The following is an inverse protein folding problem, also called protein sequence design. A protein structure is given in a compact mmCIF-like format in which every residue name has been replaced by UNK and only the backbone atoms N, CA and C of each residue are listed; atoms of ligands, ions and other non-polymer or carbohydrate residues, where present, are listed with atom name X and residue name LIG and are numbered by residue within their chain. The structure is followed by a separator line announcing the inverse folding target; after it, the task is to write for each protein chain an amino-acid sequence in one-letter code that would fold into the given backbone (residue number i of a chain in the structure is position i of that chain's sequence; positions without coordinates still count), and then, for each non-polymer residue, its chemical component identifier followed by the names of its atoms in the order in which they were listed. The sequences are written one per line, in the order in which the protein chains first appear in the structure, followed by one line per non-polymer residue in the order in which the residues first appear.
data_IF_499978692357
#
_entry.id   IF_499978692357
#
_cell.length_a   1.000
_cell.length_b   1.000
_cell.length_c   1.000
_cell.angle_alpha   90.00
_cell.angle_beta   90.00
_cell.angle_gamma   90.00
#
_symmetry.space_group_name_H-M   'P 1'
#
loop_
_entity.id
_entity.type
_entity.pdbx_description
1 polymer ?
#
# COMPACT_ATOMS: atom_id res chain seq x y z
N UNK A 1 -29.19 1.15 -36.33
CA UNK A 1 -27.84 2.13 -35.60
C UNK A 1 -27.92 1.61 -34.04
N UNK A 2 -27.58 0.27 -33.64
CA UNK A 2 -27.55 -0.40 -32.87
C UNK A 2 -27.18 0.55 -31.20
N UNK A 3 -27.95 0.30 -30.26
CA UNK A 3 -27.31 1.17 -29.10
C UNK A 3 -26.32 0.16 -28.09
N UNK A 4 -25.54 0.11 -27.85
CA UNK A 4 -24.15 -0.18 -27.17
C UNK A 4 -24.96 -0.90 -26.20
N UNK A 5 -24.48 -2.14 -24.80
CA UNK A 5 -25.00 -2.97 -24.28
C UNK A 5 -23.82 -2.02 -23.35
N UNK A 6 -24.62 -1.69 -22.29
CA UNK A 6 -23.50 -1.26 -20.82
C UNK A 6 -23.50 -2.25 -20.13
N UNK A 7 -22.65 -2.98 -20.26
CA UNK A 7 -21.90 -4.42 -19.98
C UNK A 7 -21.75 -4.37 -18.03
N UNK A 8 -23.07 -4.45 -17.61
CA UNK A 8 -23.10 -4.88 -16.25
C UNK A 8 -22.48 -5.66 -15.47
N UNK A 9 -20.94 -4.62 -14.91
CA UNK A 9 -19.51 -5.48 -13.74
C UNK A 9 -20.72 -5.73 -12.68
N UNK A 10 -21.55 -6.58 -12.10
CA UNK A 10 -21.81 -6.54 -10.76
C UNK A 10 -20.98 -6.26 -9.86
N UNK A 11 -21.89 -4.72 -9.22
CA UNK A 11 -21.57 -4.38 -7.88
C UNK A 11 -20.94 -5.52 -7.08
N UNK A 12 -19.39 -5.36 -6.31
CA UNK A 12 -19.14 -6.46 -5.75
C UNK A 12 -19.15 -5.09 -4.58
N UNK A 13 -20.73 -5.74 -3.63
CA UNK A 13 -20.75 -5.44 -2.23
C UNK A 13 -19.62 -4.31 -1.93
N UNK A 14 -19.99 -2.94 -2.36
CA UNK A 14 -20.03 -1.81 -1.55
C UNK A 14 -20.94 -1.81 -0.12
N UNK A 15 -19.95 -2.44 0.79
CA UNK A 15 -20.18 -2.14 2.29
C UNK A 15 -20.29 -0.63 2.71
N UNK A 16 -21.03 0.33 2.37
CA UNK A 16 -21.32 1.17 2.88
C UNK A 16 -20.84 1.96 3.96
N UNK A 17 -19.20 2.13 3.65
CA UNK A 17 -18.10 2.70 4.63
C UNK A 17 -18.37 4.17 4.85
N UNK A 18 -19.27 4.40 6.22
CA UNK A 18 -19.87 5.58 6.77
C UNK A 18 -18.37 6.56 6.29
N UNK A 19 -19.02 7.74 6.34
CA UNK A 19 -17.83 8.69 5.76
C UNK A 19 -17.06 9.08 7.13
N UNK A 20 -17.26 8.64 7.94
CA UNK A 20 -16.53 8.57 9.69
C UNK A 20 -15.47 7.10 9.81
N UNK A 21 -15.59 6.48 8.76
CA UNK A 21 -14.46 5.53 9.33
C UNK A 21 -13.07 6.28 8.51
N UNK A 22 -12.14 5.66 9.74
CA UNK A 22 -10.94 5.99 8.93
C UNK A 22 -9.96 4.89 9.14
N UNK A 23 -9.03 4.85 8.29
CA UNK A 23 -7.96 3.35 8.02
C UNK A 23 -6.55 3.38 8.48
N UNK A 24 -5.84 2.87 8.65
CA UNK A 24 -4.30 2.86 9.35
C UNK A 24 -4.18 1.44 8.37
N UNK A 25 -3.22 0.74 7.63
CA UNK A 25 -2.48 0.30 6.90
C UNK A 25 -1.29 0.03 8.12
N UNK A 26 -1.04 -1.23 8.65
CA UNK A 26 0.19 -1.07 8.93
C UNK A 26 1.26 -2.00 8.31
N UNK A 27 1.96 -1.52 8.38
CA UNK A 27 3.18 -2.51 7.29
C UNK A 27 3.46 -3.69 8.21
N UNK A 28 3.29 -4.81 7.44
CA UNK A 28 3.60 -6.40 8.00
C UNK A 28 5.02 -6.84 8.63
N UNK A 29 4.66 -7.35 9.85
CA UNK A 29 6.28 -7.38 10.65
C UNK A 29 7.36 -8.80 9.67
N UNK A 30 8.43 -7.79 9.51
CA UNK A 30 8.98 -8.44 9.17
C UNK A 30 9.93 -7.95 7.31
N UNK A 31 9.17 -6.44 7.68
CA UNK A 31 9.89 -5.33 6.28
C UNK A 31 11.55 -4.90 6.73
N UNK A 32 11.05 -4.90 8.05
CA UNK A 32 13.23 -4.65 8.40
C UNK A 32 13.94 -5.74 7.62
N UNK A 33 13.48 -7.15 8.41
CA UNK A 33 13.83 -8.15 7.78
C UNK A 33 14.17 -8.58 6.13
N UNK A 34 13.34 -8.02 5.38
CA UNK A 34 12.93 -7.88 4.00
C UNK A 34 14.25 -6.75 3.66
N UNK A 35 13.91 -5.55 4.19
CA UNK A 35 15.15 -4.83 3.91
C UNK A 35 16.39 -5.68 4.24
N UNK A 36 16.87 -5.95 5.12
CA UNK A 36 18.29 -6.85 5.42
C UNK A 36 18.68 -7.76 3.89
N UNK A 37 17.61 -8.52 3.96
CA UNK A 37 17.44 -9.62 2.86
C UNK A 37 17.96 -9.03 1.41
N UNK A 38 17.25 -7.74 1.11
CA UNK A 38 17.77 -7.07 -0.51
C UNK A 38 19.09 -6.64 0.08
N UNK A 39 18.97 -6.03 0.78
CA UNK A 39 20.70 -5.57 0.99
C UNK A 39 21.97 -6.46 0.91
N UNK A 40 21.79 -7.88 1.46
CA UNK A 40 22.29 -9.11 1.31
C UNK A 40 22.11 -9.68 0.39
N UNK A 41 21.41 -9.59 -0.86
CA UNK A 41 21.21 -10.53 -1.87
C UNK A 41 22.09 -9.47 -2.96
N UNK A 42 21.64 -7.88 -2.87
CA UNK A 42 22.32 -7.03 -3.85
C UNK A 42 24.23 -6.80 -3.42
N UNK A 43 24.17 -7.21 -2.36
CA UNK A 43 25.80 -6.90 -2.24
C UNK A 43 26.64 -8.64 -2.73
N UNK A 44 26.25 -9.53 -2.01
CA UNK A 44 26.30 -11.21 -2.81
C UNK A 44 26.52 -10.85 -4.23
N UNK A 45 25.45 -10.31 -4.99
CA UNK A 45 25.65 -10.28 -6.41
C UNK A 45 26.92 -9.18 -6.99
N UNK A 46 26.81 -8.11 -6.58
CA UNK A 46 27.84 -7.02 -6.54
C UNK A 46 29.11 -7.65 -6.29
N UNK A 47 29.37 -8.09 -5.16
CA UNK A 47 30.60 -8.98 -4.97
C UNK A 47 30.73 -10.09 -5.76
N UNK A 48 30.17 -10.84 -5.95
CA UNK A 48 30.43 -11.90 -7.16
C UNK A 48 31.11 -11.30 -8.55
N UNK A 49 30.30 -10.08 -8.86
CA UNK A 49 30.67 -9.88 -10.08
C UNK A 49 31.66 -9.01 -10.13
N UNK A 50 32.28 -8.06 -9.24
CA UNK A 50 33.70 -7.15 -9.08
C UNK A 50 34.72 -8.48 -8.75
N UNK A 51 34.57 -9.19 -7.65
CA UNK A 51 36.21 -10.05 -7.54
C UNK A 51 35.66 -10.90 -8.17
N UNK A 52 34.95 -12.02 -8.88
CA UNK A 52 34.82 -13.38 -9.21
C UNK A 52 34.44 -13.34 -10.66
N UNK A 53 34.43 -12.11 -11.44
CA UNK A 53 33.70 -11.71 -12.99
C UNK A 53 32.68 -12.72 -13.32
N UNK A 54 32.04 -12.72 -11.91
CA UNK A 54 30.92 -14.60 -11.72
C UNK A 54 29.49 -14.01 -11.90
N UNK A 55 28.74 -13.58 -12.62
CA UNK A 55 27.22 -12.95 -13.33
C UNK A 55 26.56 -14.07 -12.77
N UNK A 56 25.85 -14.02 -11.68
CA UNK A 56 24.98 -14.67 -11.12
C UNK A 56 23.66 -14.35 -11.59
N UNK A 57 23.17 -14.46 -12.74
CA UNK A 57 21.64 -14.48 -12.75
C UNK A 57 20.36 -14.75 -11.57
N UNK A 58 21.07 -15.35 -11.00
CA UNK A 58 19.78 -15.93 -10.02
C UNK A 58 20.07 -14.87 -8.51
N UNK A 59 20.82 -14.49 -8.70
CA UNK A 59 21.04 -13.42 -7.40
C UNK A 59 20.70 -12.08 -7.56
N UNK A 60 20.67 -11.87 -8.95
CA UNK A 60 20.29 -10.55 -9.54
C UNK A 60 18.80 -10.72 -9.84
N UNK A 61 18.13 -11.87 -9.90
CA UNK A 61 16.61 -11.84 -10.29
C UNK A 61 16.47 -11.81 -8.66
N UNK A 62 16.79 -12.82 -7.76
CA UNK A 62 16.46 -12.92 -6.23
C UNK A 62 16.15 -10.90 -5.32
N UNK A 63 17.16 -10.80 -5.79
CA UNK A 63 17.49 -9.06 -5.67
C UNK A 63 16.08 -8.52 -6.41
N UNK A 64 16.18 -8.87 -7.44
CA UNK A 64 15.17 -7.65 -8.37
C UNK A 64 13.35 -7.97 -8.26
N UNK A 65 13.38 -9.40 -7.68
CA UNK A 65 12.05 -9.89 -6.92
C UNK A 65 11.63 -9.85 -5.49
N UNK A 66 12.73 -9.14 -4.96
CA UNK A 66 12.45 -8.45 -3.71
C UNK A 66 12.06 -7.18 -3.55
N UNK A 67 12.76 -6.74 -4.90
CA UNK A 67 12.60 -5.32 -4.96
C UNK A 67 10.96 -5.00 -5.61
N UNK A 68 10.50 -5.80 -6.26
CA UNK A 68 8.97 -5.73 -6.46
C UNK A 68 8.11 -5.87 -6.10
N UNK A 69 8.45 -7.26 -5.09
CA UNK A 69 7.74 -7.76 -4.20
C UNK A 69 7.51 -6.52 -2.86
N UNK A 70 8.02 -5.46 -2.64
CA UNK A 70 8.16 -4.35 -1.34
C UNK A 70 6.89 -3.15 -2.19
N UNK A 71 6.46 -3.44 -3.49
CA UNK A 71 5.06 -2.62 -4.35
C UNK A 71 3.62 -3.19 -3.49
N UNK A 72 3.85 -4.40 -3.18
CA UNK A 72 2.47 -5.14 -2.60
C UNK A 72 2.18 -4.59 -1.51
N UNK A 73 3.84 -4.92 -0.84
CA UNK A 73 3.43 -4.59 0.65
C UNK A 73 3.56 -2.85 1.53
N UNK A 74 4.03 -2.33 0.76
CA UNK A 74 4.11 -0.77 0.61
C UNK A 74 2.71 -0.03 0.78
N UNK A 75 1.56 0.42 1.16
CA UNK A 75 0.78 1.03 1.27
C UNK A 75 0.49 2.31 0.42
N UNK A 76 1.68 3.08 0.42
CA UNK A 76 2.33 4.39 -0.31
C UNK A 76 3.02 3.86 -1.54
N UNK A 77 3.49 3.39 -1.72
CA UNK A 77 4.50 2.78 -3.31
C UNK A 77 3.37 3.16 -4.43
N UNK A 78 1.81 2.28 -4.48
CA UNK A 78 1.10 2.12 -5.34
C UNK A 78 -0.30 2.68 -4.42
N UNK A 79 -0.66 4.40 -4.08
CA UNK A 79 -1.66 4.85 -3.75
C UNK A 79 -2.10 5.71 -4.37
N UNK A 80 -3.32 5.61 -4.59
CA UNK A 80 -3.94 7.25 -5.40
C UNK A 80 -4.21 8.33 -4.03
N UNK A 81 -3.36 9.19 -4.41
CA UNK A 81 -4.21 10.42 -2.89
C UNK A 81 -5.27 11.35 -4.10
N UNK A 82 -6.15 11.36 -2.67
CA UNK A 82 -7.27 12.05 -3.13
C UNK A 82 -7.82 13.22 -1.62
N UNK A 83 -8.06 14.38 -1.91
CA UNK A 83 -8.48 15.26 -0.86
C UNK A 83 -9.89 14.95 -0.02
N UNK A 84 -9.88 14.92 1.05
CA UNK A 84 -11.35 14.43 1.69
C UNK A 84 -11.46 15.52 2.60
N UNK A 85 -12.69 15.63 3.20
CA UNK A 85 -13.28 16.51 4.05
C UNK A 85 -13.71 15.95 5.19
N UNK A 86 -12.94 16.45 6.61
CA UNK A 86 -12.99 16.03 7.84
C UNK A 86 -14.25 16.69 8.64
N UNK A 87 -14.55 15.99 9.43
CA UNK A 87 -16.27 16.74 9.97
C UNK A 87 -15.75 18.36 10.63
N UNK A 88 -14.13 18.60 10.70
CA UNK A 88 -13.98 19.76 11.01
C UNK A 88 -14.03 21.12 10.30
N UNK A 89 -14.78 20.70 8.87
CA UNK A 89 -14.44 21.45 7.48
C UNK A 89 -13.06 21.62 7.31
N UNK A 90 -12.19 20.97 7.69
CA UNK A 90 -10.64 21.06 7.06
C UNK A 90 -10.78 19.77 5.87
N UNK A 91 -9.93 20.16 4.58
CA UNK A 91 -9.41 19.25 3.69
C UNK A 91 -7.93 18.84 4.37
N UNK A 92 -7.76 17.58 3.92
CA UNK A 92 -6.80 16.84 4.44
C UNK A 92 -6.55 15.69 2.89
N UNK A 93 -5.54 15.35 2.63
CA UNK A 93 -4.99 14.72 1.57
C UNK A 93 -4.97 12.93 2.29
N UNK A 94 -5.58 12.05 1.59
CA UNK A 94 -5.61 10.99 1.74
C UNK A 94 -5.43 9.88 0.78
N UNK A 95 -4.72 8.25 1.20
CA UNK A 95 -4.09 8.59 0.16
C UNK A 95 -4.68 6.75 -0.07
N UNK A 96 -5.61 6.58 -1.14
CA UNK A 96 -5.92 4.82 -1.41
C UNK A 96 -5.21 3.96 -2.21
N UNK A 97 -4.57 2.72 -1.05
CA UNK A 97 -3.97 2.19 -1.67
C UNK A 97 -4.41 1.09 -2.89
N UNK A 98 -3.81 0.60 -3.96
CA UNK A 98 -4.32 -0.36 -4.76
C UNK A 98 -4.80 -1.13 -4.33
N UNK A 99 -3.51 -1.90 -3.55
CA UNK A 99 -3.65 -3.09 -2.86
C UNK A 99 -3.88 -2.91 -1.37
N UNK A 100 -4.28 -3.94 -0.31
CA UNK A 100 -3.97 -3.58 1.00
C UNK A 100 -4.45 -5.36 1.51
N UNK A 101 -3.88 -5.51 2.62
CA UNK A 101 -4.05 -6.96 3.34
C UNK A 101 -5.08 -6.56 4.50
N UNK A 102 -5.75 -7.46 4.33
CA UNK A 102 -7.19 -7.28 5.29
C UNK A 102 -6.28 -7.33 6.85
N UNK A 103 -5.03 -8.34 7.01
CA UNK A 103 -4.35 -8.60 8.10
C UNK A 103 -3.98 -7.68 8.96
N UNK A 104 -3.90 -6.29 7.57
CA UNK A 104 -3.08 -5.12 8.09
C UNK A 104 -3.23 -3.70 8.02
N UNK A 105 -4.97 -4.20 8.04
CA UNK A 105 -5.74 -2.82 7.81
C UNK A 105 -6.50 -2.58 9.32
N UNK A 106 -6.29 -1.92 9.88
CA UNK A 106 -6.88 -0.95 11.31
C UNK A 106 -7.81 -0.03 10.86
N UNK A 107 -8.97 -0.27 11.01
CA UNK A 107 -10.25 1.07 10.98
C UNK A 107 -10.69 1.28 12.22
N UNK A 108 -10.97 2.83 12.37
CA UNK A 108 -11.92 3.49 13.66
C UNK A 108 -13.07 4.19 12.79
N UNK A 109 -14.02 4.02 13.87
CA UNK A 109 -14.87 5.21 13.62
C UNK A 109 -15.02 6.52 14.49
N UNK A 110 -14.17 6.19 15.38
CA UNK A 110 -13.55 7.84 15.98
C UNK A 110 -12.67 8.91 15.27
N UNK A 111 -12.43 10.12 15.48
CA UNK A 111 -11.87 10.82 14.90
C UNK A 111 -9.98 10.17 15.66
N UNK A 112 -9.30 9.64 15.30
CA UNK A 112 -7.82 8.98 15.79
C UNK A 112 -6.58 10.57 16.07
N UNK A 113 -7.20 12.01 15.73
CA UNK A 113 -6.46 13.09 15.84
C UNK A 113 -6.70 13.25 17.15
N UNK A 114 -6.29 14.23 17.88
CA UNK A 114 -6.90 15.62 18.69
C UNK A 114 -8.11 16.31 18.30
N UNK A 115 -9.22 16.20 19.51
CA UNK A 115 -10.18 17.25 19.18
C UNK A 115 -10.09 18.41 18.52
N UNK A 116 -10.62 18.37 17.56
CA UNK A 116 -10.14 19.70 16.53
C UNK A 116 -9.01 20.19 15.88
N UNK A 117 -7.94 18.85 15.98
CA UNK A 117 -6.80 18.46 15.54
C UNK A 117 -6.49 18.30 13.51
N UNK A 118 -5.54 18.04 13.21
CA UNK A 118 -5.63 17.29 11.61
C UNK A 118 -5.76 15.91 12.00
N UNK A 119 -5.50 15.12 10.89
CA UNK A 119 -5.64 13.48 11.03
C UNK A 119 -4.24 13.45 10.82
N UNK A 120 -3.85 12.30 11.94
CA UNK A 120 -2.46 11.95 11.97
C UNK A 120 -1.95 11.13 10.55
N UNK A 121 -0.79 11.10 10.62
CA UNK A 121 -0.30 10.66 9.02
C UNK A 121 -0.41 8.75 9.29
N UNK A 122 -0.56 8.30 9.98
CA UNK A 122 -1.02 6.34 10.74
C UNK A 122 -2.11 6.30 9.73
N UNK A 123 -3.46 7.50 9.79
CA UNK A 123 -4.71 7.43 9.71
C UNK A 123 -5.02 7.84 8.51
N UNK A 124 -4.34 8.21 7.28
CA UNK A 124 -4.17 8.89 6.31
C UNK A 124 -4.44 8.03 4.94
N UNK A 125 -5.11 6.71 5.16
CA UNK A 125 -5.83 5.84 4.29
C UNK A 125 -7.29 6.16 3.97
N UNK A 126 -7.53 5.79 2.52
CA UNK A 126 -8.72 5.09 2.55
C UNK A 126 -8.96 3.57 2.37
N UNK A 127 -10.00 3.00 2.27
CA UNK A 127 -10.15 1.09 2.22
C UNK A 127 -9.59 1.45 0.47
N UNK A 128 -8.33 0.27 0.75
CA UNK A 128 -7.95 0.03 -0.64
C UNK A 128 -8.69 -0.91 -1.65
N UNK A 129 -8.88 -0.49 -3.10
CA UNK A 129 -9.36 -1.09 -4.36
C UNK A 129 -8.97 -2.92 -4.25
N UNK A 130 -8.00 -3.47 -3.92
CA UNK A 130 -8.02 -4.39 -3.90
C UNK A 130 -7.97 -5.06 -2.59
N UNK A 131 -8.68 -5.73 -1.63
CA UNK A 131 -8.30 -6.59 -0.60
C UNK A 131 -8.30 -7.75 -0.50
N UNK A 132 -6.91 -8.15 -0.02
CA UNK A 132 -6.70 -9.40 -0.07
C UNK A 132 -6.42 -10.19 1.56
#
# INVERSE_FOLDING_TARGET
METPETSEFPDSAAVAVSEQTYFHYHIPFGMDSWMAMYIFFGLTATIAWFQYDYNSKALWFLFQTCQNLKIFFDPDVCSLSKKKKIPNGSEVKVNKPLIGFRACEKQTTEFPGAPGGTLPNKWRYERAYLRI
#
